data_IF_523451905344
#
_entry.id   IF_523451905344
#
_cell.length_a   1.000
_cell.length_b   1.000
_cell.length_c   1.000
_cell.angle_alpha   90.00
_cell.angle_beta   90.00
_cell.angle_gamma   90.00
#
_symmetry.space_group_name_H-M   'P 1'
#
loop_
_entity.id
_entity.type
_entity.pdbx_description
1 polymer ?
#
# COMPACT_ATOMS: atom_id res chain seq x y z
N UNK A 1 6.77 -6.67 14.52
CA UNK A 1 7.83 -5.69 14.33
C UNK A 1 5.96 -4.59 13.57
N UNK A 2 5.85 -3.44 14.05
CA UNK A 2 4.49 -2.86 13.93
C UNK A 2 5.21 -1.70 13.04
N UNK A 3 4.78 -2.03 11.52
CA UNK A 3 4.71 -0.63 10.71
C UNK A 3 3.83 0.37 10.75
N UNK A 4 3.30 1.73 10.33
CA UNK A 4 2.54 2.91 9.42
C UNK A 4 2.72 2.47 8.34
N UNK A 5 1.58 1.78 8.04
CA UNK A 5 1.03 2.07 6.68
C UNK A 5 -0.21 2.65 6.13
N UNK A 6 -0.41 3.15 4.91
CA UNK A 6 -1.72 3.54 4.25
C UNK A 6 -2.76 2.66 4.09
N UNK A 7 -3.97 3.17 4.71
CA UNK A 7 -4.96 2.46 4.32
C UNK A 7 -6.10 2.78 3.86
N UNK A 8 -6.53 2.60 2.77
CA UNK A 8 -7.83 3.31 2.21
C UNK A 8 -8.39 2.00 1.12
N UNK A 9 -9.59 1.00 1.76
CA UNK A 9 -10.13 0.47 0.94
C UNK A 9 -11.84 -0.51 1.74
N UNK A 10 -12.58 -0.63 1.17
CA UNK A 10 -13.48 -0.85 1.85
C UNK A 10 -13.86 -2.61 1.80
N UNK A 11 -13.53 -3.37 0.75
CA UNK A 11 -12.74 -4.86 0.72
C UNK A 11 -11.88 -5.44 1.37
N UNK A 12 -11.87 -6.54 1.52
CA UNK A 12 -10.80 -7.58 2.40
C UNK A 12 -10.84 -8.90 1.40
N UNK A 13 -9.90 -9.96 1.24
CA UNK A 13 -9.73 -11.02 1.31
C UNK A 13 -9.72 -12.06 2.47
N UNK A 14 -10.02 -13.23 1.35
CA UNK A 14 -9.46 -14.42 2.22
C UNK A 14 -8.32 -15.05 1.76
N UNK A 15 -7.29 -15.39 3.05
CA UNK A 15 -6.40 -15.91 2.50
C UNK A 15 -6.12 -17.26 1.25
N UNK A 16 -5.52 -17.50 0.44
CA UNK A 16 -5.38 -17.95 -0.63
C UNK A 16 -5.04 -19.34 -0.01
N UNK A 17 -5.67 -20.61 -0.21
CA UNK A 17 -5.03 -21.87 0.34
C UNK A 17 -2.97 -22.34 0.16
N UNK A 18 -2.77 -22.34 1.06
CA UNK A 18 -1.39 -22.58 1.15
C UNK A 18 -0.59 -21.32 1.11
N UNK A 19 -0.67 -20.31 1.06
CA UNK A 19 -0.68 -18.91 1.28
C UNK A 19 0.33 -18.78 2.55
N UNK A 20 1.27 -17.89 2.55
CA UNK A 20 1.79 -17.70 3.66
C UNK A 20 1.53 -16.24 4.00
N UNK A 21 0.93 -16.42 5.22
CA UNK A 21 0.41 -14.71 5.86
C UNK A 21 1.66 -13.92 6.11
N UNK A 22 1.62 -12.98 6.01
CA UNK A 22 2.85 -11.59 6.26
C UNK A 22 2.66 -11.05 6.94
N UNK A 23 1.62 -10.03 6.57
CA UNK A 23 1.32 -9.16 8.23
C UNK A 23 -0.22 -9.25 8.16
N UNK A 24 -0.79 -8.67 9.62
CA UNK A 24 -2.05 -9.07 9.78
C UNK A 24 -2.26 -6.83 10.78
N UNK A 25 -3.21 -6.64 10.53
CA UNK A 25 -3.64 -5.44 11.26
C UNK A 25 -5.27 -6.25 12.16
N UNK A 26 -5.27 -5.05 13.43
CA UNK A 26 -6.16 -5.17 14.56
C UNK A 26 -7.94 -5.16 13.60
N UNK A 27 -7.98 -3.85 12.65
CA UNK A 27 -9.35 -3.82 11.87
C UNK A 27 -9.62 -4.95 10.85
N UNK A 28 -8.46 -4.90 9.90
CA UNK A 28 -8.91 -5.71 9.19
C UNK A 28 -7.32 -7.05 8.96
N UNK A 29 -7.46 -8.38 9.67
CA UNK A 29 -6.81 -9.15 9.84
C UNK A 29 -5.77 -9.27 8.33
N UNK A 30 -6.19 -9.44 7.27
CA UNK A 30 -5.46 -9.90 6.13
C UNK A 30 -4.83 -8.43 5.38
N UNK A 31 -3.37 -8.11 5.48
CA UNK A 31 -2.87 -7.34 5.58
C UNK A 31 -2.07 -7.42 4.10
N UNK A 32 -1.56 -8.72 4.46
CA UNK A 32 -0.75 -9.11 3.29
C UNK A 32 -0.27 -10.82 3.56
N UNK A 33 -0.34 -11.43 2.18
CA UNK A 33 0.51 -12.74 2.00
C UNK A 33 1.51 -12.91 0.57
N UNK A 34 2.07 -14.47 1.25
CA UNK A 34 2.77 -14.60 -0.22
C UNK A 34 2.18 -15.93 -0.44
N UNK A 35 2.10 -16.05 -2.01
CA UNK A 35 1.91 -17.69 -2.39
C UNK A 35 2.87 -17.96 -3.22
N UNK A 36 3.28 -19.23 -3.20
CA UNK A 36 4.76 -19.49 -3.97
C UNK A 36 5.87 -18.97 -3.36
N UNK A 37 6.98 -18.53 -4.52
CA UNK A 37 7.88 -17.68 -4.36
C UNK A 37 7.86 -16.15 -4.84
N UNK A 38 7.06 -16.07 -6.20
CA UNK A 38 6.74 -14.90 -6.57
C UNK A 38 5.40 -13.54 -6.49
N UNK A 39 4.34 -14.94 -5.73
CA UNK A 39 3.39 -13.60 -5.99
C UNK A 39 3.06 -12.90 -4.57
N UNK A 40 2.73 -12.09 -4.47
CA UNK A 40 2.69 -11.26 -3.54
C UNK A 40 1.39 -10.45 -3.44
N UNK A 41 0.28 -10.57 -2.26
CA UNK A 41 -0.57 -9.33 -2.47
C UNK A 41 -1.11 -8.21 -1.19
N UNK A 42 -1.08 -7.11 -1.03
CA UNK A 42 -1.66 -6.16 -0.32
C UNK A 42 -2.61 -5.86 -0.25
N UNK A 43 -2.72 -5.60 1.29
CA UNK A 43 -4.14 -4.67 1.33
C UNK A 43 -4.15 -3.05 1.31
N UNK A 44 -2.67 -3.26 1.99
CA UNK A 44 -2.50 -1.61 2.38
C UNK A 44 -1.85 -1.20 1.10
N UNK A 45 -2.08 0.71 1.57
CA UNK A 45 -0.99 0.63 0.08
C UNK A 45 0.15 1.48 0.48
N UNK A 46 1.56 0.89 -0.58
CA UNK A 46 2.82 1.29 0.05
C UNK A 46 3.07 2.21 -1.25
N UNK A 47 2.57 2.50 -2.33
CA UNK A 47 3.12 3.26 -3.65
C UNK A 47 2.37 5.09 -3.27
N UNK A 48 1.46 5.21 -2.09
CA UNK A 48 0.96 6.59 -2.14
C UNK A 48 2.78 7.65 -1.86
N UNK A 49 2.07 8.77 -2.00
CA UNK A 49 3.25 9.68 -1.37
C UNK A 49 1.77 11.02 -1.13
N UNK A 50 2.58 11.86 -0.31
CA UNK A 50 1.37 13.38 -0.22
C UNK A 50 0.49 13.19 -1.16
N UNK A 51 1.14 14.36 -2.44
CA UNK A 51 0.72 14.41 -3.44
C UNK A 51 -1.04 13.42 -3.69
N UNK A 52 -0.44 12.51 -4.09
CA UNK A 52 -1.51 11.33 -3.99
C UNK A 52 -2.75 11.83 -3.18
N UNK A 53 -2.45 11.29 -1.98
CA UNK A 53 -3.51 11.26 -0.88
C UNK A 53 -4.22 12.26 -1.08
N UNK A 54 -3.58 14.03 -0.74
CA UNK A 54 -4.26 15.15 -1.52
C UNK A 54 -5.38 14.80 -2.10
N UNK A 55 -4.87 14.07 -3.56
CA UNK A 55 -5.66 14.25 -4.46
C UNK A 55 -6.92 13.03 -4.29
N UNK A 56 -6.79 12.38 -3.63
CA UNK A 56 -7.82 11.39 -3.34
C UNK A 56 -8.80 12.36 -2.26
N UNK A 57 -8.19 12.87 -0.87
CA UNK A 57 -8.98 13.57 -0.68
C UNK A 57 -9.58 14.68 -0.92
N UNK A 58 -8.94 15.78 -1.90
CA UNK A 58 -10.43 16.01 -2.99
C UNK A 58 -10.94 15.42 -3.78
N UNK A 59 -10.94 14.18 -4.33
CA UNK A 59 -11.88 13.58 -5.53
C UNK A 59 -13.45 13.37 -4.29
N UNK A 60 -14.23 13.76 -5.81
CA UNK A 60 -15.99 14.27 -4.85
C UNK A 60 -16.31 12.78 -4.32
N UNK A 61 -16.15 11.77 -5.38
CA UNK A 61 -16.54 10.64 -4.79
C UNK A 61 -16.25 9.83 -3.28
N UNK A 62 -14.65 9.76 -3.44
CA UNK A 62 -13.95 10.06 -2.14
C UNK A 62 -14.22 10.44 -0.69
N UNK A 63 -14.63 11.43 -0.84
CA UNK A 63 -15.46 12.65 0.13
C UNK A 63 -16.42 12.20 0.54
N UNK A 64 -17.38 12.03 -0.46
CA UNK A 64 -19.40 10.90 -0.36
C UNK A 64 -18.55 9.86 0.75
N UNK A 65 -17.54 8.86 0.22
CA UNK A 65 -17.37 7.39 0.91
C UNK A 65 -16.97 8.46 2.40
N UNK A 66 -16.39 9.04 2.88
CA UNK A 66 -15.53 9.59 4.03
C UNK A 66 -17.07 9.98 4.62
N UNK A 67 -18.11 10.86 4.23
CA UNK A 67 -19.00 11.27 4.99
C UNK A 67 -19.96 10.32 5.12
N UNK A 68 -20.01 9.23 4.52
CA UNK A 68 -20.46 8.36 4.79
C UNK A 68 -19.93 7.78 6.28
N UNK A 69 -18.96 7.77 6.60
CA UNK A 69 -18.72 7.28 7.74
C UNK A 69 -19.33 7.82 9.26
N UNK A 70 -19.68 8.90 8.65
CA UNK A 70 -20.38 9.55 9.90
C UNK A 70 -19.00 9.83 10.76
N UNK A 71 -18.03 10.85 10.37
CA UNK A 71 -17.01 11.25 11.46
C UNK A 71 -15.90 9.90 11.83
N UNK A 72 -16.04 9.04 11.20
CA UNK A 72 -15.05 7.56 11.78
C UNK A 72 -13.98 7.91 11.36
N UNK A 73 -13.94 8.24 9.87
CA UNK A 73 -12.71 9.05 9.14
C UNK A 73 -12.42 10.00 8.92
N UNK A 74 -11.74 10.72 9.29
CA UNK A 74 -11.63 12.53 9.21
C UNK A 74 -10.67 12.85 8.34
N UNK A 75 -10.60 13.41 7.03
CA UNK A 75 -9.44 13.62 6.60
C UNK A 75 -8.60 14.90 7.17
N UNK A 76 -8.76 15.72 8.10
CA UNK A 76 -7.33 16.12 8.89
C UNK A 76 -6.62 15.51 9.46
N UNK A 77 -7.02 14.50 10.01
CA UNK A 77 -6.43 12.82 10.64
C UNK A 77 -5.43 12.52 9.59
N UNK A 78 -6.13 12.35 8.09
CA UNK A 78 -5.56 12.04 7.32
C UNK A 78 -4.16 12.21 6.77
N UNK A 79 -3.93 13.68 6.91
CA UNK A 79 -3.53 14.84 6.04
C UNK A 79 -2.50 14.61 7.74
N UNK A 80 -2.74 14.69 8.80
CA UNK A 80 -1.71 15.27 9.70
C UNK A 80 -0.84 13.82 9.87
N UNK A 81 -1.01 12.35 9.64
CA UNK A 81 -0.78 11.26 10.03
C UNK A 81 0.40 10.94 8.11
N UNK A 82 -0.59 11.50 7.31
CA UNK A 82 0.58 11.10 6.31
C UNK A 82 1.69 12.10 6.43
N UNK A 83 1.44 13.28 6.91
CA UNK A 83 2.52 14.41 7.02
C UNK A 83 3.44 13.60 8.22
N UNK A 84 3.28 13.08 8.96
CA UNK A 84 4.02 12.49 10.48
C UNK A 84 4.87 10.79 9.54
N UNK A 85 3.88 10.58 8.79
CA UNK A 85 4.06 8.69 8.53
C UNK A 85 4.91 8.77 7.11
N UNK A 86 4.57 9.33 6.46
CA UNK A 86 4.66 9.53 4.95
C UNK A 86 6.33 9.00 4.52
N UNK A 87 7.10 9.60 4.96
CA UNK A 87 9.12 9.28 5.08
C UNK A 87 9.20 7.70 5.79
N UNK A 88 8.61 7.45 6.86
CA UNK A 88 8.70 5.90 7.13
C UNK A 88 7.92 4.74 5.92
N UNK A 89 6.72 4.92 5.48
CA UNK A 89 6.46 4.60 4.32
C UNK A 89 7.06 4.24 3.35
N UNK A 90 7.40 5.44 2.82
CA UNK A 90 8.30 5.69 1.29
C UNK A 90 9.79 4.40 1.76
N UNK A 91 9.87 4.59 2.61
CA UNK A 91 11.37 3.68 3.24
C UNK A 91 11.27 2.58 3.13
N UNK A 92 9.94 1.88 3.55
CA UNK A 92 9.36 0.47 3.63
C UNK A 92 8.60 0.34 1.97
N UNK A 93 8.84 1.14 1.44
CA UNK A 93 8.04 0.53 -0.07
C UNK A 93 9.16 0.72 -0.32
N UNK A 94 10.44 1.27 -0.58
CA UNK A 94 11.61 1.23 -1.19
C UNK A 94 12.16 -0.25 -1.04
N UNK A 95 12.11 -0.45 0.37
CA UNK A 95 12.82 -1.94 0.69
C UNK A 95 11.82 -3.01 -0.16
N UNK A 96 10.71 -2.70 0.06
CA UNK A 96 10.14 -3.83 -0.61
C UNK A 96 9.50 -4.34 -1.62
N UNK A 97 9.38 -3.31 -2.31
CA UNK A 97 9.65 -3.54 -3.94
C UNK A 97 11.33 -3.24 -4.28
N UNK A 98 12.36 -3.11 -3.47
CA UNK A 98 13.60 -3.83 -3.96
C UNK A 98 14.02 -4.71 -3.90
N UNK A 99 13.18 -5.77 -2.43
CA UNK A 99 13.37 -7.00 -2.17
C UNK A 99 12.66 -7.90 -3.32
N UNK A 100 11.43 -7.66 -3.59
CA UNK A 100 10.56 -7.88 -4.99
C UNK A 100 11.55 -7.92 -6.38
N UNK A 101 12.02 -6.92 -6.56
CA UNK A 101 12.53 -6.85 -8.05
C UNK A 101 13.73 -7.91 -8.01
N UNK A 102 14.53 -8.11 -6.48
CA UNK A 102 15.83 -9.00 -6.51
C UNK A 102 15.56 -10.53 -7.01
N UNK A 103 14.20 -10.93 -6.21
CA UNK A 103 13.63 -12.29 -6.36
C UNK A 103 13.55 -12.50 -7.49
N UNK A 104 13.25 -11.60 -8.82
CA UNK A 104 12.82 -11.84 -9.98
C UNK A 104 14.17 -12.00 -10.77
N UNK A 105 15.02 -12.32 -10.08
CA UNK A 105 16.66 -12.06 -10.83
C UNK A 105 17.22 -11.53 -11.65
N UNK A 106 16.68 -9.99 -11.88
CA UNK A 106 16.65 -9.47 -12.86
C UNK A 106 16.99 -7.79 -12.66
N UNK A 107 18.66 -8.20 -13.11
CA UNK A 107 18.75 -6.90 -13.74
C UNK A 107 19.00 -7.02 -15.38
N UNK A 108 18.03 -7.44 -16.18
CA UNK A 108 17.73 -6.99 -17.41
C UNK A 108 18.04 -6.24 -17.71
N UNK A 109 19.52 -5.70 -17.83
CA UNK A 109 19.58 -4.53 -18.35
C UNK A 109 18.72 -4.25 -19.80
N UNK A 110 17.51 -3.55 -19.59
CA UNK A 110 17.14 -3.24 -21.01
C UNK A 110 17.39 -2.16 -21.83
N UNK A 111 17.97 -3.05 -22.34
CA UNK A 111 18.80 -2.42 -23.90
C UNK A 111 17.99 -1.24 -24.14
N UNK A 112 18.44 -0.02 -24.16
CA UNK A 112 17.51 1.24 -24.69
C UNK A 112 17.44 0.47 -25.66
N UNK A 113 15.78 0.08 -26.92
CA UNK A 113 15.75 0.22 -28.05
C UNK A 113 15.84 1.57 -28.49
N UNK A 114 17.28 1.36 -29.47
CA UNK A 114 18.10 2.49 -30.17
C UNK A 114 17.36 3.54 -30.46
N UNK A 115 18.23 4.75 -29.58
CA UNK A 115 18.04 5.64 -29.82
C UNK A 115 17.89 6.09 -31.60
N UNK A 116 16.76 6.58 -31.86
CA UNK A 116 16.49 7.83 -32.73
C UNK A 116 17.00 8.79 -32.50
#
# INVERSE_FOLDING_TARGET
>A
DKRPIFEWHSDTFDLPEGAVHLAFGESCRNQAFRYGENVYGFQFHMEVDGPLVERWLNTPIYQAEIEQTNGKVDPAVIRQETDEKISDLNALSAQVFGEFLNLLGHRKRFTRLGSM
#
